data_IF_524539930095
#
_entry.id   IF_524539930095
#
_cell.length_a   1.000
_cell.length_b   1.000
_cell.length_c   1.000
_cell.angle_alpha   90.00
_cell.angle_beta   90.00
_cell.angle_gamma   90.00
#
_symmetry.space_group_name_H-M   'P 1'
#
loop_
_entity.id
_entity.type
_entity.pdbx_description
1 polymer ?
#
# COMPACT_ATOMS: atom_id res chain seq x y z
N UNK A 1 10.50 -8.26 -12.95
CA UNK A 1 8.97 -7.68 -12.62
C UNK A 1 8.09 -7.27 -13.79
N UNK A 2 7.59 -7.53 -14.17
CA UNK A 2 6.71 -5.97 -15.58
C UNK A 2 5.37 -5.46 -15.23
N UNK A 3 5.87 -4.27 -15.07
CA UNK A 3 4.62 -3.38 -14.89
C UNK A 3 3.59 -3.20 -15.63
N UNK A 4 1.97 -3.40 -15.39
CA UNK A 4 1.32 -4.04 -16.21
C UNK A 4 0.32 -2.13 -16.37
N UNK A 5 0.15 -1.93 -15.23
CA UNK A 5 -0.43 -0.32 -14.86
C UNK A 5 0.44 0.49 -13.70
N UNK A 6 0.27 1.44 -13.22
CA UNK A 6 1.36 2.43 -12.69
C UNK A 6 0.59 3.75 -12.51
N UNK A 7 -0.25 4.17 -11.04
CA UNK A 7 -1.07 5.12 -10.88
C UNK A 7 -0.46 5.64 -9.48
N UNK A 8 -0.66 7.15 -9.66
CA UNK A 8 0.33 7.78 -8.71
C UNK A 8 -0.80 9.34 -8.77
N UNK A 9 -1.63 9.24 -7.37
CA UNK A 9 -2.35 10.25 -7.47
C UNK A 9 -2.18 10.93 -5.83
N UNK A 10 -1.88 12.13 -5.88
CA UNK A 10 -2.38 13.10 -4.63
C UNK A 10 -3.65 13.18 -4.10
N UNK A 11 -3.93 11.95 -3.27
CA UNK A 11 -5.74 12.05 -2.64
C UNK A 11 -5.76 13.52 -1.57
N UNK A 12 -4.99 13.94 -0.85
CA UNK A 12 -5.21 15.35 -0.55
C UNK A 12 -4.20 15.99 -0.29
N UNK A 13 -4.39 17.33 -0.12
CA UNK A 13 -3.53 18.29 0.15
C UNK A 13 -4.04 19.48 0.68
N UNK A 14 -4.08 20.06 1.60
CA UNK A 14 -3.94 21.49 2.35
C UNK A 14 -2.35 22.12 3.06
N UNK A 15 -2.23 23.36 2.42
CA UNK A 15 -0.77 23.80 3.00
C UNK A 15 -1.09 25.01 3.26
N UNK A 16 -1.14 25.56 4.57
CA UNK A 16 -1.53 27.15 4.63
C UNK A 16 0.15 27.85 5.33
N UNK A 17 0.65 28.53 3.92
CA UNK A 17 1.81 28.64 4.25
C UNK A 17 2.24 30.21 5.34
N UNK A 18 0.94 30.30 5.59
CA UNK A 18 0.94 31.80 6.26
C UNK A 18 1.24 31.75 7.93
N UNK A 19 0.20 30.22 8.40
CA UNK A 19 0.92 29.49 9.44
C UNK A 19 1.92 29.92 10.39
N UNK A 20 2.93 29.48 9.28
CA UNK A 20 4.36 29.64 9.54
C UNK A 20 5.53 30.58 10.29
N UNK A 21 4.44 32.10 9.75
CA UNK A 21 4.69 33.21 10.02
C UNK A 21 4.22 33.57 11.93
N UNK A 22 3.34 32.84 12.05
CA UNK A 22 3.17 32.92 13.34
C UNK A 22 3.23 32.01 14.49
N UNK A 23 3.67 31.17 14.09
CA UNK A 23 4.03 29.67 14.42
C UNK A 23 4.88 28.75 14.44
N UNK A 24 5.55 28.61 16.20
CA UNK A 24 7.55 28.45 15.72
C UNK A 24 7.51 26.76 16.45
N UNK A 25 6.36 26.65 17.34
CA UNK A 25 6.72 24.88 17.86
C UNK A 25 5.71 23.91 16.60
N UNK A 26 5.83 23.22 15.66
CA UNK A 26 5.31 22.18 15.14
C UNK A 26 5.62 20.96 15.25
N UNK A 27 4.37 20.28 15.45
CA UNK A 27 4.33 18.66 15.48
C UNK A 27 4.29 18.24 14.30
N UNK A 28 4.54 17.13 13.92
CA UNK A 28 4.73 16.42 12.51
C UNK A 28 4.47 14.65 12.73
N UNK A 29 3.48 14.27 11.54
CA UNK A 29 3.44 13.05 11.47
C UNK A 29 3.48 12.36 9.94
N UNK A 30 4.51 11.50 9.70
CA UNK A 30 4.90 10.96 8.85
C UNK A 30 4.75 9.51 8.69
N UNK A 31 3.17 8.84 7.87
CA UNK A 31 3.26 7.69 8.13
C UNK A 31 3.23 6.69 6.72
N UNK A 32 3.62 5.56 6.46
CA UNK A 32 3.83 4.96 4.80
C UNK A 32 2.67 4.15 5.47
N UNK A 33 2.08 3.57 4.15
CA UNK A 33 1.13 2.09 4.38
C UNK A 33 1.33 1.70 3.00
N UNK A 34 1.76 -0.04 2.86
CA UNK A 34 1.52 -0.91 2.42
C UNK A 34 0.34 -1.77 2.12
N UNK A 35 0.26 -2.57 1.00
CA UNK A 35 -0.77 -3.70 0.83
C UNK A 35 -0.78 -4.25 -0.14
N UNK A 36 -0.41 -5.62 -0.48
CA UNK A 36 -0.99 -5.88 -1.49
C UNK A 36 -2.17 -6.76 -1.57
N UNK A 37 -2.40 -7.00 -2.98
CA UNK A 37 -3.54 -8.47 -3.25
C UNK A 37 -3.61 -8.64 -4.97
N UNK A 38 -4.38 -9.73 -5.30
CA UNK A 38 -4.36 -10.64 -6.22
C UNK A 38 -4.69 -9.76 -7.01
N UNK A 39 -4.68 -9.07 -8.47
CA UNK A 39 -4.93 -8.68 -9.44
C UNK A 39 -5.54 -9.75 -10.38
N UNK A 40 -6.41 -9.07 -11.45
CA UNK A 40 -6.92 -10.01 -12.44
C UNK A 40 -5.62 -11.09 -12.90
N UNK A 41 -6.24 -12.64 -13.75
CA UNK A 41 -5.01 -13.04 -14.22
C UNK A 41 -4.00 -13.49 -13.72
N UNK A 42 -2.57 -13.39 -13.87
CA UNK A 42 -1.73 -13.62 -13.29
C UNK A 42 -0.81 -12.16 -12.64
N UNK A 43 -1.64 -11.34 -12.23
CA UNK A 43 -1.18 -9.96 -11.51
C UNK A 43 -1.19 -9.82 -10.82
N UNK A 44 -0.50 -8.97 -9.53
CA UNK A 44 -0.17 -8.42 -8.11
C UNK A 44 -0.53 -6.80 -8.13
N UNK A 45 -1.27 -6.59 -7.25
CA UNK A 45 -1.36 -5.43 -7.27
C UNK A 45 -1.17 -4.31 -5.53
N UNK A 46 0.15 -3.66 -6.01
CA UNK A 46 0.00 -2.72 -4.52
C UNK A 46 -0.19 -1.74 -4.70
N UNK A 47 -0.90 -1.70 -2.91
CA UNK A 47 -1.31 0.00 -2.28
C UNK A 47 -0.13 0.44 -1.11
N UNK A 48 0.49 1.20 -2.24
CA UNK A 48 1.21 2.31 -1.50
C UNK A 48 0.65 3.46 -1.13
N UNK A 49 1.05 3.88 -0.11
CA UNK A 49 0.65 5.60 0.63
C UNK A 49 1.27 6.48 1.47
N UNK A 50 1.46 7.68 1.49
CA UNK A 50 2.06 8.45 1.84
C UNK A 50 1.29 9.36 2.88
N UNK A 51 1.14 9.76 3.87
CA UNK A 51 0.45 10.59 4.77
C UNK A 51 1.48 11.32 5.51
N UNK A 52 1.49 12.83 5.08
CA UNK A 52 2.38 13.79 6.38
C UNK A 52 1.01 14.93 6.93
N UNK A 53 1.39 14.78 7.98
CA UNK A 53 0.56 16.24 8.47
C UNK A 53 1.58 17.21 9.48
N UNK A 54 1.26 18.31 9.30
CA UNK A 54 2.19 18.86 10.36
C UNK A 54 1.06 19.76 10.95
N UNK A 55 1.19 20.00 12.54
CA UNK A 55 -0.16 20.49 12.96
C UNK A 55 0.45 21.76 14.52
N UNK A 56 0.05 22.82 14.98
CA UNK A 56 0.45 23.68 16.04
C UNK A 56 0.61 22.52 17.39
N UNK A 57 1.76 22.35 17.86
CA UNK A 57 1.96 21.60 19.18
C UNK A 57 0.98 22.21 20.17
N UNK A 58 0.81 23.13 20.24
CA UNK A 58 0.09 24.06 21.48
C UNK A 58 -1.83 23.97 21.06
N UNK A 59 -2.15 24.52 19.69
CA UNK A 59 -3.57 24.68 19.21
C UNK A 59 -3.85 23.37 18.71
N UNK A 60 -3.02 22.55 18.61
CA UNK A 60 -3.90 21.36 17.28
C UNK A 60 -4.00 21.61 15.59
N UNK A 61 -4.23 23.21 15.45
CA UNK A 61 -4.34 23.91 14.08
C UNK A 61 -3.34 22.99 13.17
N UNK A 62 -3.70 22.39 12.41
CA UNK A 62 -3.56 21.76 11.21
C UNK A 62 -3.34 22.69 10.10
N UNK A 63 -1.13 22.94 9.78
CA UNK A 63 -1.30 23.92 9.11
C UNK A 63 -0.86 22.81 7.39
N UNK A 64 -0.17 21.76 7.38
CA UNK A 64 -0.12 20.66 6.10
C UNK A 64 -0.79 19.81 6.41
N UNK A 65 -1.79 19.25 5.49
CA UNK A 65 -2.36 17.60 5.37
C UNK A 65 -1.86 17.58 3.92
N UNK A 66 -1.38 16.35 3.85
CA UNK A 66 -1.05 15.77 2.59
C UNK A 66 -0.82 14.08 2.36
N UNK A 67 -1.53 13.69 1.25
CA UNK A 67 -1.78 12.69 1.39
C UNK A 67 -1.16 11.83 -0.16
N UNK A 68 -0.53 10.89 -0.53
CA UNK A 68 -0.14 10.52 -2.06
C UNK A 68 -0.24 9.29 -1.85
N UNK A 69 -0.69 8.88 -3.32
CA UNK A 69 -0.82 6.97 -2.90
C UNK A 69 0.22 6.69 -4.51
N UNK A 70 0.54 5.48 -4.63
CA UNK A 70 0.71 5.02 -5.28
C UNK A 70 -0.61 3.65 -5.54
N UNK A 71 -0.72 3.62 -6.85
CA UNK A 71 -1.23 2.13 -7.01
C UNK A 71 -0.82 1.43 -8.45
N UNK A 72 0.29 0.02 -8.04
CA UNK A 72 1.10 -0.37 -9.03
C UNK A 72 0.74 -1.83 -9.00
N UNK A 73 0.12 -2.36 -10.53
CA UNK A 73 -0.07 -3.61 -10.63
C UNK A 73 1.12 -4.06 -11.83
N UNK A 74 1.49 -5.20 -11.48
CA UNK A 74 2.63 -5.86 -12.04
C UNK A 74 2.46 -7.42 -11.79
N UNK A 75 3.30 -8.27 -12.92
CA UNK A 75 3.52 -9.97 -12.86
C UNK A 75 4.75 -9.56 -12.02
N UNK A 76 4.83 -10.59 -10.98
CA UNK A 76 6.09 -10.92 -10.09
C UNK A 76 6.55 -12.20 -10.92
N UNK A 77 7.65 -12.22 -11.20
CA UNK A 77 8.15 -13.56 -11.74
C UNK A 77 8.92 -13.94 -10.51
N UNK A 78 9.93 -13.00 -10.14
CA UNK A 78 11.06 -14.16 -9.11
C UNK A 78 10.92 -12.61 -8.08
N UNK A 79 10.19 -12.88 -6.67
CA UNK A 79 10.27 -11.81 -5.91
C UNK A 79 11.41 -11.28 -4.98
N UNK A 80 12.30 -12.23 -5.29
CA UNK A 80 13.97 -11.68 -4.37
C UNK A 80 14.53 -10.69 -5.49
N UNK A 81 13.97 -10.78 -7.00
CA UNK A 81 15.08 -10.06 -8.00
C UNK A 81 13.67 -8.52 -7.60
N UNK A 82 12.65 -8.87 -7.92
CA UNK A 82 11.57 -7.89 -8.54
C UNK A 82 11.45 -6.87 -7.11
N UNK A 83 11.80 -7.49 -6.02
CA UNK A 83 11.65 -6.57 -4.77
C UNK A 83 12.39 -5.24 -5.05
N UNK A 84 12.78 -5.36 -5.94
CA UNK A 84 14.01 -3.95 -5.72
C UNK A 84 13.43 -3.09 -6.68
N UNK A 85 12.46 -3.47 -7.27
CA UNK A 85 11.90 -2.28 -8.72
C UNK A 85 10.73 -2.18 -7.88
N UNK A 86 10.21 -2.92 -6.97
CA UNK A 86 9.25 -2.30 -6.06
C UNK A 86 9.08 -1.41 -4.77
N UNK A 87 10.78 -1.29 -4.61
CA UNK A 87 11.32 -0.66 -3.64
C UNK A 87 11.91 0.91 -4.40
N UNK A 88 12.01 1.10 -4.91
CA UNK A 88 12.02 2.24 -6.60
C UNK A 88 11.19 2.76 -6.88
N UNK A 89 9.89 1.85 -6.96
CA UNK A 89 8.54 2.48 -7.44
C UNK A 89 8.32 3.09 -5.79
N UNK A 90 8.34 2.77 -4.80
CA UNK A 90 8.41 3.51 -3.32
C UNK A 90 8.83 4.60 -3.45
N UNK A 91 10.41 4.43 -3.66
CA UNK A 91 11.56 5.48 -3.75
C UNK A 91 10.95 6.77 -4.70
N UNK A 92 10.38 6.65 -5.69
CA UNK A 92 9.94 7.62 -6.87
C UNK A 92 8.63 8.29 -6.11
N UNK A 93 7.82 7.58 -5.04
CA UNK A 93 6.47 8.37 -4.89
C UNK A 93 7.28 9.22 -3.33
N UNK A 94 8.19 8.63 -2.75
CA UNK A 94 8.46 9.64 -1.32
C UNK A 94 9.11 10.90 -2.24
N UNK A 95 9.85 10.55 -3.28
CA UNK A 95 10.50 11.87 -3.90
C UNK A 95 9.60 12.55 -4.46
N UNK A 96 8.68 12.32 -5.47
CA UNK A 96 7.38 12.94 -5.60
C UNK A 96 6.79 13.92 -4.24
N UNK A 97 6.46 13.56 -3.77
CA UNK A 97 5.71 13.87 -2.55
C UNK A 97 7.14 14.98 -1.51
N UNK A 98 8.16 14.38 -1.59
CA UNK A 98 9.10 15.68 -0.91
C UNK A 98 9.10 16.74 -1.94
N UNK A 99 9.76 16.60 -3.08
CA UNK A 99 9.23 17.93 -3.94
C UNK A 99 7.91 18.46 -3.95
N UNK A 100 7.33 17.69 -3.96
CA UNK A 100 6.02 18.48 -3.99
C UNK A 100 5.79 19.67 -2.64
N UNK A 101 6.36 18.82 -1.52
CA UNK A 101 5.87 19.65 -0.47
C UNK A 101 7.31 20.75 0.11
N UNK A 102 8.42 20.52 -1.04
CA UNK A 102 9.10 21.59 -1.17
C UNK A 102 8.88 22.86 -1.97
N UNK A 103 8.30 22.94 -2.80
CA UNK A 103 7.50 23.64 -4.15
C UNK A 103 6.16 24.33 -3.13
N UNK A 104 5.70 23.46 -2.29
CA UNK A 104 4.29 24.50 -1.81
C UNK A 104 4.79 25.11 -0.43
N UNK A 105 5.39 24.22 0.61
CA UNK A 105 6.34 24.97 1.78
C UNK A 105 7.25 25.95 1.64
N UNK A 106 8.13 26.74 0.63
CA UNK A 106 8.81 27.77 0.51
C UNK A 106 9.95 27.07 0.64
N UNK A 107 9.97 28.90 1.85
CA UNK A 107 10.77 28.77 2.61
C UNK A 107 11.24 28.23 3.97
N UNK A 108 9.91 27.64 3.98
CA UNK A 108 9.63 26.56 5.39
C UNK A 108 9.81 25.49 5.36
N UNK A 109 10.53 25.22 4.53
CA UNK A 109 10.80 23.29 3.59
C UNK A 109 11.18 22.57 4.92
N UNK A 110 12.43 23.17 5.08
CA UNK A 110 13.47 22.81 6.04
C UNK A 110 12.91 22.43 7.66
N UNK A 111 11.98 24.00 7.90
CA UNK A 111 11.26 23.53 9.37
C UNK A 111 10.41 22.32 9.26
N UNK A 112 9.70 21.67 8.35
CA UNK A 112 9.23 20.80 7.79
C UNK A 112 9.53 18.89 8.57
N UNK A 113 10.58 19.15 8.41
CA UNK A 113 12.03 17.87 8.67
C UNK A 113 11.54 16.59 8.09
N UNK A 114 10.86 16.81 6.89
CA UNK A 114 10.47 15.65 5.99
C UNK A 114 10.84 14.48 6.22
N UNK A 115 11.24 13.10 6.27
CA UNK A 115 11.61 12.37 6.72
C UNK A 115 12.48 12.04 5.68
N UNK A 116 14.25 12.03 5.47
CA UNK A 116 14.79 11.43 4.51
C UNK A 116 14.87 9.88 4.24
N UNK A 117 14.67 9.52 3.08
CA UNK A 117 14.43 7.81 2.48
C UNK A 117 16.00 7.35 3.12
N UNK A 118 15.70 6.35 3.82
CA UNK A 118 16.77 5.48 4.47
C UNK A 118 16.26 4.05 2.74
N UNK A 119 16.60 4.20 2.16
CA UNK A 119 16.68 3.08 1.47
C UNK A 119 18.11 2.05 1.63
N UNK A 120 17.66 1.34 2.91
CA UNK A 120 18.37 -0.08 3.48
C UNK A 120 18.43 -1.33 2.72
N UNK A 121 19.29 -2.07 2.36
CA UNK A 121 18.83 -3.23 2.18
C UNK A 121 17.79 -4.40 3.05
N UNK A 122 17.59 -4.18 4.32
CA UNK A 122 16.89 -4.48 5.16
C UNK A 122 15.27 -4.27 4.54
N UNK A 123 15.45 -2.91 4.04
CA UNK A 123 14.02 -2.85 3.06
C UNK A 123 13.67 -3.49 2.33
N UNK A 124 14.32 -4.23 1.25
CA UNK A 124 14.33 -5.07 0.31
C UNK A 124 13.65 -6.46 0.68
N UNK A 125 14.40 -7.39 1.86
CA UNK A 125 14.36 -8.21 2.40
C UNK A 125 12.54 -7.72 3.61
N UNK A 126 12.41 -6.42 3.78
CA UNK A 126 10.68 -6.30 4.49
C UNK A 126 9.63 -6.45 3.22
N UNK A 127 10.28 -5.72 1.95
CA UNK A 127 8.82 -5.95 0.98
C UNK A 127 8.69 -7.69 0.13
N UNK A 128 9.63 -8.47 0.51
CA UNK A 128 9.68 -9.38 0.05
C UNK A 128 8.99 -10.75 1.01
N UNK A 129 9.17 -10.39 2.22
CA UNK A 129 8.78 -10.95 3.38
C UNK A 129 6.86 -10.53 3.42
N UNK A 130 6.74 -9.09 2.76
CA UNK A 130 5.45 -9.04 2.85
C UNK A 130 4.66 -9.25 1.83
N UNK A 131 5.31 -9.36 0.48
CA UNK A 131 4.69 -9.96 -0.91
C UNK A 131 4.83 -11.62 -0.31
N UNK A 132 5.31 -12.27 0.37
CA UNK A 132 5.38 -13.75 0.47
C UNK A 132 4.33 -14.30 1.73
N UNK A 133 3.83 -13.30 2.57
CA UNK A 133 2.79 -13.46 3.29
C UNK A 133 1.61 -13.75 2.62
N UNK A 134 1.06 -12.24 2.17
CA UNK A 134 0.50 -12.13 1.12
C UNK A 134 -0.06 -13.35 0.17
N UNK A 135 0.72 -13.69 -0.53
CA UNK A 135 0.55 -15.07 -1.55
C UNK A 135 0.73 -16.07 -0.86
N UNK A 136 0.83 -16.27 0.23
CA UNK A 136 0.72 -17.70 1.00
C UNK A 136 -0.93 -17.21 1.94
N UNK A 137 -1.48 -16.19 2.27
CA UNK A 137 -2.44 -16.09 2.53
C UNK A 137 -3.63 -16.30 1.18
N UNK A 138 -3.47 -15.36 0.63
CA UNK A 138 -4.25 -15.55 -0.85
C UNK A 138 -4.16 -17.06 -1.39
N UNK A 139 -2.85 -18.15 -1.12
CA UNK A 139 -3.03 -19.67 -1.68
C UNK A 139 -3.97 -20.16 -0.69
N UNK A 140 -3.93 -20.09 0.27
CA UNK A 140 -4.25 -20.76 1.99
C UNK A 140 -5.99 -20.06 2.00
N UNK A 141 -6.36 -19.57 0.94
CA UNK A 141 -7.47 -18.52 1.38
C UNK A 141 -8.44 -19.59 -0.34
N UNK A 142 -7.63 -19.77 -1.41
CA UNK A 142 -8.17 -20.09 -2.70
C UNK A 142 -8.37 -21.84 -2.54
N UNK A 143 -7.36 -22.45 -1.56
CA UNK A 143 -7.49 -23.93 -0.91
C UNK A 143 -8.91 -23.93 -0.08
N UNK A 144 -8.88 -23.16 0.54
CA UNK A 144 -9.98 -23.40 1.62
C UNK A 144 -11.77 -23.27 0.38
N UNK A 145 -11.60 -22.36 -0.54
CA UNK A 145 -12.72 -21.97 -0.82
C UNK A 145 -12.64 -22.90 -1.99
N UNK A 146 -12.00 -23.80 -2.54
CA UNK A 146 -12.05 -24.77 -3.41
C UNK A 146 -12.11 -26.33 -2.66
N UNK A 147 -11.59 -26.42 -1.67
CA UNK A 147 -12.38 -27.34 -0.69
C UNK A 147 -13.77 -27.31 0.04
N UNK A 148 -14.01 -25.95 0.10
CA UNK A 148 -15.65 -25.96 0.17
C UNK A 148 -16.42 -26.17 -0.83
N UNK A 149 -16.20 -25.68 -2.19
CA UNK A 149 -16.85 -26.12 -3.35
C UNK A 149 -16.78 -27.59 -3.63
N UNK A 150 -15.86 -28.38 -3.28
CA UNK A 150 -15.59 -29.81 -3.36
C UNK A 150 -16.61 -30.43 -2.25
N UNK A 151 -16.85 -29.67 -0.62
CA UNK A 151 -17.66 -30.35 -0.33
C UNK A 151 -18.95 -30.31 -0.41
N UNK A 152 -19.56 -29.13 -0.69
CA UNK A 152 -20.92 -28.69 -1.18
C UNK A 152 -20.99 -29.47 -2.57
N UNK A 153 -20.31 -30.36 -3.86
CA UNK A 153 -20.52 -31.21 -4.65
C UNK A 153 -20.65 -32.53 -3.99
N UNK A 154 -19.95 -32.76 -2.72
CA UNK A 154 -20.03 -33.91 -2.58
C UNK A 154 -21.20 -34.25 -1.48
N UNK A 155 -21.72 -32.91 -1.06
CA UNK A 155 -22.89 -33.09 -0.07
C UNK A 155 -24.12 -33.56 -1.27
N UNK A 156 -24.24 -32.52 -2.12
CA UNK A 156 -25.34 -32.92 -2.90
C UNK A 156 -25.45 -34.13 -3.70
N UNK A 157 -24.10 -34.81 -4.28
CA UNK A 157 -24.00 -36.19 -4.61
C UNK A 157 -24.58 -37.20 -3.84
N UNK A 158 -23.98 -36.90 -2.07
CA UNK A 158 -24.87 -37.79 -1.67
C UNK A 158 -26.34 -37.83 -0.98
N UNK A 159 -26.76 -35.95 -0.94
CA UNK A 159 -28.56 -35.94 -1.30
C UNK A 159 -29.09 -36.39 -2.42
N UNK A 160 -28.39 -37.11 -3.82
CA UNK A 160 -28.90 -37.37 -4.74
C UNK A 160 -29.13 -38.75 -4.69
N UNK A 161 -28.19 -39.02 -4.23
CA UNK A 161 -27.71 -40.59 -3.68
C UNK A 161 -29.12 -41.24 -3.00
N UNK A 162 -29.14 -40.59 -1.67
CA UNK A 162 -30.39 -40.88 -0.79
C UNK A 162 -32.08 -40.75 -1.46
N UNK A 163 -31.96 -39.69 -2.49
CA UNK A 163 -33.17 -39.57 -3.26
C UNK A 163 -33.62 -40.67 -3.74
N UNK A 164 -32.45 -41.47 -4.72
CA UNK A 164 -32.60 -42.92 -5.56
C UNK A 164 -32.63 -44.15 -4.74
N UNK A 165 -32.14 -44.03 -3.56
CA UNK A 165 -32.27 -45.03 -2.79
C UNK A 165 -34.42 -45.41 -1.95
N UNK A 166 -34.62 -44.02 -1.92
CA UNK A 166 -36.30 -44.13 -1.32
C UNK A 166 -37.00 -44.15 -2.71
N UNK A 167 -37.14 -44.54 -3.80
CA UNK A 167 -37.78 -44.55 -4.87
C UNK A 167 -37.77 -46.18 -5.18
N UNK A 168 -36.98 -47.26 -4.72
CA UNK A 168 -37.13 -48.42 -4.93
C UNK A 168 -37.97 -49.29 -3.80
#
# INVERSE_FOLDING_TARGET
MKTVDKQECIIHYSIDPYFFENHSELERSYTTYSNWRRGEGNTYILNHGISFSVVDKNTRDQCIRFENRLKLQCIVDDISVDSLAILKAKEELHLSANEFLKMNSFSFFDRLKFPAVEFAAERALREEEAFIIMTKDAVALEDKSEHQLNLEKTIDRNHLAINIDKKE
#
